data_IF_273669400652
#
_entry.id   IF_273669400652
#
_cell.length_a   1.000
_cell.length_b   1.000
_cell.length_c   1.000
_cell.angle_alpha   90.00
_cell.angle_beta   90.00
_cell.angle_gamma   90.00
#
_symmetry.space_group_name_H-M   'P 1'
#
loop_
_entity.id
_entity.type
_entity.pdbx_description
1 polymer ?
#
# COMPACT_ATOMS: atom_id res chain seq x y z
N UNK A 1 -6.54 -8.23 -40.24
CA UNK A 1 -5.99 -7.30 -40.01
C UNK A 1 -4.67 -7.53 -40.87
N UNK A 2 -3.44 -6.34 -40.75
CA UNK A 2 -2.24 -6.33 -41.55
C UNK A 2 -1.31 -6.19 -40.79
N UNK A 3 -0.16 -6.71 -39.79
CA UNK A 3 0.88 -6.05 -39.42
C UNK A 3 1.48 -5.35 -39.47
N UNK A 4 1.72 -3.89 -38.77
CA UNK A 4 1.92 -2.94 -39.14
C UNK A 4 3.91 -3.30 -39.02
N UNK A 5 4.57 -4.24 -38.78
CA UNK A 5 5.65 -4.54 -38.72
C UNK A 5 6.58 -5.10 -39.78
N UNK A 6 5.45 -5.94 -40.50
CA UNK A 6 6.24 -6.40 -41.50
C UNK A 6 5.11 -6.96 -42.81
N UNK A 7 3.91 -6.31 -42.72
CA UNK A 7 3.16 -6.58 -43.77
C UNK A 7 2.43 -7.52 -44.07
N UNK A 8 2.18 -8.40 -43.39
CA UNK A 8 1.66 -10.09 -43.07
C UNK A 8 0.21 -9.28 -42.91
N UNK A 9 -0.72 -10.22 -43.46
CA UNK A 9 -2.24 -10.57 -42.67
C UNK A 9 -2.18 -11.52 -42.01
N UNK A 10 -2.69 -11.29 -40.46
CA UNK A 10 -2.97 -12.20 -39.79
C UNK A 10 -4.39 -11.71 -39.68
N UNK A 11 -4.94 -13.34 -38.67
CA UNK A 11 -6.48 -12.93 -37.90
C UNK A 11 -6.48 -11.88 -36.91
N UNK A 12 -7.89 -11.14 -37.13
CA UNK A 12 -7.91 -9.97 -36.28
C UNK A 12 -7.49 -10.10 -34.40
N UNK A 13 -7.72 -11.21 -33.62
CA UNK A 13 -7.13 -11.38 -32.99
C UNK A 13 -5.86 -12.05 -32.12
N UNK A 14 -4.92 -12.04 -33.46
CA UNK A 14 -3.79 -12.70 -32.77
C UNK A 14 -3.08 -11.49 -32.00
N UNK A 15 -2.45 -11.58 -30.74
CA UNK A 15 -1.73 -11.10 -30.18
C UNK A 15 -0.24 -10.84 -30.34
N UNK A 16 0.24 -11.99 -31.21
CA UNK A 16 1.60 -11.47 -31.93
C UNK A 16 1.28 -12.27 -33.23
N UNK A 17 2.49 -11.73 -34.21
CA UNK A 17 2.40 -11.72 -35.80
C UNK A 17 3.64 -13.55 -35.74
N UNK A 18 3.08 -14.35 -36.58
CA UNK A 18 3.47 -15.53 -36.62
C UNK A 18 5.29 -15.48 -37.53
N UNK A 19 5.18 -14.31 -38.40
CA UNK A 19 5.76 -14.23 -39.32
C UNK A 19 7.02 -13.53 -38.68
N UNK A 20 6.51 -12.34 -38.14
CA UNK A 20 8.02 -11.43 -37.66
C UNK A 20 7.97 -11.53 -35.40
N UNK A 21 6.78 -12.07 -35.63
CA UNK A 21 7.12 -11.94 -33.96
C UNK A 21 6.81 -10.84 -32.83
N UNK A 22 6.11 -9.64 -33.79
CA UNK A 22 5.81 -8.51 -33.35
C UNK A 22 4.34 -8.44 -32.48
N UNK A 23 4.00 -8.25 -31.05
CA UNK A 23 2.72 -7.96 -30.90
C UNK A 23 2.22 -7.08 -31.52
N UNK A 24 0.52 -7.60 -31.81
CA UNK A 24 -0.33 -6.34 -32.52
C UNK A 24 -1.05 -5.78 -31.41
N UNK A 25 -1.39 -6.40 -30.24
CA UNK A 25 -1.75 -5.88 -29.60
C UNK A 25 -0.96 -4.71 -28.74
N UNK A 26 -1.69 -3.50 -28.92
CA UNK A 26 -0.93 -2.01 -27.63
C UNK A 26 -1.27 -2.63 -26.25
N UNK A 27 -0.31 -2.53 -25.76
CA UNK A 27 -0.66 -3.06 -24.20
C UNK A 27 -1.90 -1.62 -23.45
N UNK A 28 -3.62 -1.88 -23.65
CA UNK A 28 -4.16 -1.23 -23.38
C UNK A 28 -3.93 -1.45 -21.18
N UNK A 29 -3.77 -2.06 -20.71
CA UNK A 29 -3.93 -2.30 -19.58
C UNK A 29 -2.07 -2.18 -19.09
N UNK A 30 -1.81 -1.37 -18.04
CA UNK A 30 -0.98 -1.28 -17.20
C UNK A 30 -0.81 -2.38 -16.08
N UNK A 31 0.02 -3.16 -16.11
CA UNK A 31 -0.02 -4.00 -14.93
C UNK A 31 -0.83 -3.56 -13.77
N UNK A 32 -1.84 -4.08 -12.57
CA UNK A 32 -1.84 -3.32 -11.80
C UNK A 32 -0.86 -3.50 -10.39
N UNK A 33 -0.26 -2.55 -9.73
CA UNK A 33 1.02 -2.12 -9.09
C UNK A 33 0.43 -4.08 -7.95
N UNK A 34 1.59 -4.69 -7.94
CA UNK A 34 1.68 -5.73 -6.67
C UNK A 34 1.93 -4.78 -5.34
N UNK A 35 0.88 -4.85 -4.76
CA UNK A 35 1.15 -4.41 -3.41
C UNK A 35 1.78 -4.94 -2.51
N UNK A 36 3.34 -4.38 -2.05
CA UNK A 36 4.65 -5.10 -1.78
C UNK A 36 4.13 -5.44 -0.12
N UNK A 37 3.58 -7.20 -0.25
CA UNK A 37 3.21 -7.86 1.33
C UNK A 37 4.42 -7.07 2.15
N UNK A 38 5.59 -7.34 1.65
CA UNK A 38 7.10 -6.57 2.73
C UNK A 38 6.04 -5.43 3.57
N UNK A 39 6.03 -4.27 2.37
CA UNK A 39 5.83 -2.87 3.14
C UNK A 39 4.75 -3.35 3.74
N UNK A 40 3.78 -3.60 3.54
CA UNK A 40 2.86 -3.85 4.67
C UNK A 40 2.70 -4.55 5.94
N UNK A 41 3.61 -5.07 5.89
CA UNK A 41 3.88 -6.06 6.99
C UNK A 41 5.19 -5.03 8.37
N UNK A 42 6.18 -4.71 7.49
CA UNK A 42 7.05 -3.42 8.19
C UNK A 42 6.26 -2.34 8.97
N UNK A 43 5.10 -1.76 8.08
CA UNK A 43 4.21 -0.65 8.52
C UNK A 43 3.12 -1.34 9.71
N UNK A 44 2.65 -2.45 9.78
CA UNK A 44 1.96 -2.80 10.87
C UNK A 44 3.27 -3.38 12.18
N UNK A 45 3.90 -3.68 12.08
CA UNK A 45 5.19 -4.15 13.20
C UNK A 45 5.42 -2.82 13.08
N UNK A 46 6.09 -1.52 13.03
CA UNK A 46 6.17 -0.18 13.36
C UNK A 46 4.82 0.08 14.29
N UNK A 47 3.69 0.00 13.68
CA UNK A 47 2.86 0.39 14.72
C UNK A 47 2.33 -0.26 15.92
N UNK A 48 2.52 -2.07 15.82
CA UNK A 48 2.67 -2.48 17.24
C UNK A 48 3.97 -2.86 17.92
N UNK A 49 4.58 -2.19 17.67
CA UNK A 49 6.18 -1.78 18.52
C UNK A 49 5.78 0.10 18.98
N UNK A 50 4.96 1.26 18.36
CA UNK A 50 4.89 2.59 19.00
C UNK A 50 3.28 2.27 19.81
N UNK A 51 2.57 1.23 20.09
CA UNK A 51 1.09 1.03 20.87
C UNK A 51 1.84 0.15 22.03
N UNK A 52 2.55 -0.51 21.84
CA UNK A 52 3.04 -1.41 22.72
C UNK A 52 3.93 0.04 23.58
N UNK A 53 5.22 0.85 23.14
CA UNK A 53 5.81 1.88 23.66
C UNK A 53 5.00 2.82 24.68
N UNK A 54 3.74 2.79 24.12
CA UNK A 54 2.67 3.66 24.68
C UNK A 54 2.03 3.02 25.79
N UNK A 55 1.74 1.91 25.45
CA UNK A 55 1.19 0.94 26.95
C UNK A 55 2.10 1.17 27.74
N UNK A 56 3.26 1.26 27.82
CA UNK A 56 4.69 0.25 28.40
C UNK A 56 4.68 2.04 29.35
N UNK A 57 4.66 2.96 28.00
CA UNK A 57 4.84 4.21 28.97
C UNK A 57 3.72 4.58 30.18
N UNK A 58 2.80 4.49 29.85
CA UNK A 58 1.44 4.96 30.50
C UNK A 58 1.32 3.95 31.70
N UNK A 59 1.59 2.94 31.68
CA UNK A 59 1.97 1.69 32.77
C UNK A 59 2.99 2.33 33.83
N UNK A 60 4.28 2.85 32.99
CA UNK A 60 5.10 3.48 34.33
C UNK A 60 4.72 4.59 35.09
N UNK A 61 3.98 5.69 34.37
CA UNK A 61 3.09 6.28 34.26
C UNK A 61 2.11 6.66 35.87
N UNK A 62 1.69 5.42 35.53
CA UNK A 62 0.39 5.55 36.66
C UNK A 62 1.48 4.64 37.61
N UNK A 63 2.50 4.09 37.97
CA UNK A 63 3.35 3.51 38.93
C UNK A 63 4.07 5.07 39.63
N UNK A 64 4.47 5.62 38.71
CA UNK A 64 4.38 6.93 39.41
C UNK A 64 3.33 8.06 40.20
N UNK A 65 2.37 7.64 40.03
CA UNK A 65 1.32 8.39 40.91
C UNK A 65 0.89 9.20 40.33
N UNK A 66 1.28 9.76 39.33
CA UNK A 66 0.94 11.15 38.43
C UNK A 66 0.20 11.08 37.64
N UNK A 67 -1.23 11.40 38.08
CA UNK A 67 -2.58 11.60 37.21
C UNK A 67 -2.62 12.45 35.59
N UNK A 68 -2.85 11.64 35.04
CA UNK A 68 -2.72 12.85 33.71
C UNK A 68 -4.09 13.14 32.93
N UNK A 69 -4.53 14.31 33.87
CA UNK A 69 -5.86 14.63 33.00
C UNK A 69 -6.23 15.15 31.58
N UNK A 70 -4.86 16.32 31.46
CA UNK A 70 -5.28 16.30 29.40
C UNK A 70 -4.26 16.25 28.90
N UNK A 71 -3.09 15.36 29.43
CA UNK A 71 -1.91 15.24 28.11
C UNK A 71 -2.73 13.68 27.23
N UNK A 72 -3.22 12.54 28.07
CA UNK A 72 -4.06 11.74 27.60
C UNK A 72 -4.63 11.88 26.30
N UNK A 73 -5.45 12.37 26.86
CA UNK A 73 -6.69 13.19 25.75
C UNK A 73 -5.74 13.47 24.40
N UNK A 74 -5.23 14.62 24.77
CA UNK A 74 -4.46 14.68 23.26
C UNK A 74 -3.78 13.98 22.84
N UNK A 75 -2.61 12.64 23.40
CA UNK A 75 -2.72 11.56 22.61
C UNK A 75 -3.45 10.86 22.01
N UNK A 76 -4.81 10.30 22.88
CA UNK A 76 -5.46 9.64 22.18
C UNK A 76 -5.89 10.39 20.87
N UNK A 77 -6.66 11.61 20.96
CA UNK A 77 -6.83 12.64 19.67
C UNK A 77 -5.61 12.08 18.66
N UNK A 78 -4.53 12.54 19.13
CA UNK A 78 -3.67 12.19 17.90
C UNK A 78 -3.31 11.34 17.45
N UNK A 79 -3.44 9.84 18.26
CA UNK A 79 -3.54 8.62 17.94
C UNK A 79 -4.95 8.63 16.90
N UNK A 80 -5.76 8.47 16.87
CA UNK A 80 -7.10 8.66 16.42
C UNK A 80 -6.94 9.25 15.42
N UNK A 81 -6.49 10.88 14.91
CA UNK A 81 -6.38 11.59 14.11
C UNK A 81 -5.22 10.86 12.80
N UNK A 82 -3.92 10.49 13.31
CA UNK A 82 -3.36 9.93 12.68
C UNK A 82 -3.37 8.44 11.91
N UNK A 83 -4.52 7.23 13.27
CA UNK A 83 -5.27 6.30 12.44
C UNK A 83 -6.20 6.39 11.17
N UNK A 84 -6.81 7.52 10.93
CA UNK A 84 -7.44 8.24 10.80
C UNK A 84 -7.80 8.83 9.38
N UNK A 85 -6.23 9.27 9.54
CA UNK A 85 -5.30 10.09 7.87
C UNK A 85 -4.90 8.85 7.35
N UNK A 86 -4.20 7.72 8.12
CA UNK A 86 -3.56 6.47 7.38
C UNK A 86 -4.56 5.54 6.76
N UNK A 87 -5.82 5.61 7.47
CA UNK A 87 -7.04 4.61 6.83
C UNK A 87 -7.85 5.20 6.04
N UNK A 88 -7.09 6.77 5.07
CA UNK A 88 -8.01 7.73 4.50
C UNK A 88 -7.01 7.90 3.16
N UNK A 89 -5.34 7.35 3.46
CA UNK A 89 -4.71 7.33 2.00
C UNK A 89 -3.88 5.54 1.62
N UNK A 90 -4.41 5.08 2.09
CA UNK A 90 -4.32 3.46 1.66
C UNK A 90 -5.47 2.89 1.46
#
# INVERSE_FOLDING_TARGET
>A
MICDTCGQEIADNALICYKCGAATTAREREPASVDDPARRRWSALFLAVVFLGVILFFVGELVRGRPPAPLVWLMLACAGGLLAWRLRLG
#
